data_IF_872830631604
#
_entry.id   IF_872830631604
#
_cell.length_a   1.000
_cell.length_b   1.000
_cell.length_c   1.000
_cell.angle_alpha   90.00
_cell.angle_beta   90.00
_cell.angle_gamma   90.00
#
_symmetry.space_group_name_H-M   'P 1'
#
loop_
_entity.id
_entity.type
_entity.pdbx_description
1 polymer ?
#
# COMPACT_ATOMS: atom_id res chain seq x y z
N UNK A 1 -15.60 -3.25 10.66
CA UNK A 1 -14.69 -3.49 9.43
C UNK A 1 -13.10 -3.46 10.31
N UNK A 2 -12.31 -3.13 11.13
CA UNK A 2 -10.93 -3.12 11.17
C UNK A 2 -10.66 -4.56 11.17
N UNK A 3 -10.99 -5.47 11.30
CA UNK A 3 -10.75 -7.12 11.05
C UNK A 3 -10.23 -7.33 9.48
N UNK A 4 -11.61 -6.49 8.48
CA UNK A 4 -11.00 -6.60 7.87
C UNK A 4 -9.74 -5.77 6.50
N UNK A 5 -9.66 -4.49 7.41
CA UNK A 5 -8.90 -3.40 6.67
C UNK A 5 -7.33 -4.30 7.31
N UNK A 6 -7.09 -5.22 8.40
CA UNK A 6 -5.75 -6.04 8.36
C UNK A 6 -5.39 -7.17 7.42
N UNK A 7 -6.34 -6.90 6.23
CA UNK A 7 -6.00 -8.31 5.59
C UNK A 7 -5.56 -7.84 4.08
N UNK A 8 -5.41 -8.31 3.19
CA UNK A 8 -4.34 -8.24 2.55
C UNK A 8 -5.59 -8.23 1.14
N UNK A 9 -5.80 -6.97 -0.34
CA UNK A 9 -6.78 -7.02 -0.86
C UNK A 9 -7.29 -8.16 -1.61
N UNK A 10 -6.23 -9.20 -1.55
CA UNK A 10 -6.59 -10.23 -2.55
C UNK A 10 -7.52 -11.44 -1.47
N UNK A 11 -7.70 -11.43 -0.16
CA UNK A 11 -8.10 -12.05 0.41
C UNK A 11 -9.45 -11.01 0.84
N UNK A 12 -9.81 -9.71 0.37
CA UNK A 12 -10.76 -9.08 0.83
C UNK A 12 -11.91 -9.25 -0.26
N UNK A 13 -11.02 -9.36 -1.63
CA UNK A 13 -12.02 -9.28 -2.69
C UNK A 13 -12.92 -11.16 -2.58
N UNK A 14 -12.05 -12.22 -2.16
CA UNK A 14 -12.63 -13.13 -2.01
C UNK A 14 -13.98 -13.42 -0.70
N UNK A 15 -13.62 -12.23 0.37
CA UNK A 15 -14.63 -12.21 0.85
C UNK A 15 -15.95 -11.38 0.60
N UNK A 16 -15.81 -10.70 -0.35
CA UNK A 16 -17.00 -9.95 -1.04
C UNK A 16 -18.10 -11.23 -1.82
N UNK A 17 -17.05 -12.23 -1.97
CA UNK A 17 -18.27 -12.73 -2.83
C UNK A 17 -19.10 -13.83 -1.68
N UNK A 18 -18.43 -14.23 -0.46
CA UNK A 18 -19.45 -14.88 0.59
C UNK A 18 -20.72 -14.22 1.04
N UNK A 19 -20.84 -12.63 0.97
CA UNK A 19 -22.09 -12.29 1.50
C UNK A 19 -22.34 -10.93 0.46
N UNK A 20 -23.63 -10.58 0.26
CA UNK A 20 -24.55 -9.30 -0.06
C UNK A 20 -23.45 -8.06 0.88
N UNK A 21 -23.49 -8.65 2.19
CA UNK A 21 -23.35 -7.50 3.38
C UNK A 21 -21.68 -7.37 3.12
N UNK A 22 -20.76 -8.29 2.88
CA UNK A 22 -19.26 -7.86 2.75
C UNK A 22 -19.10 -7.58 1.36
N UNK A 23 -20.08 -7.99 0.39
CA UNK A 23 -19.68 -6.97 -0.83
C UNK A 23 -19.78 -5.46 -1.13
N UNK A 24 -20.72 -5.14 -0.24
CA UNK A 24 -21.00 -3.24 -0.18
C UNK A 24 -20.33 -3.12 0.53
N UNK A 25 -20.10 -3.56 2.08
CA UNK A 25 -18.53 -3.11 2.91
C UNK A 25 -17.49 -3.04 2.33
N UNK A 26 -17.02 -3.85 1.47
CA UNK A 26 -15.64 -3.58 0.75
C UNK A 26 -15.90 -3.06 -0.42
N UNK A 27 -16.80 -2.17 -0.86
CA UNK A 27 -17.19 -1.41 -1.63
C UNK A 27 -17.15 0.09 -1.58
N UNK A 28 -17.42 0.31 -0.24
CA UNK A 28 -17.87 1.80 0.95
C UNK A 28 -16.54 2.35 0.84
N UNK A 29 -16.74 3.86 0.70
CA UNK A 29 -15.79 5.11 0.67
C UNK A 29 -15.05 4.68 1.76
N UNK A 30 -15.78 4.79 3.43
CA UNK A 30 -15.20 4.61 4.33
C UNK A 30 -14.19 3.42 4.49
N UNK A 31 -14.62 2.28 4.04
CA UNK A 31 -13.50 1.34 3.94
C UNK A 31 -12.30 1.52 3.20
N UNK A 32 -12.44 2.19 1.98
CA UNK A 32 -11.52 2.36 0.69
C UNK A 32 -10.58 2.76 2.00
N UNK A 33 -10.92 4.25 2.03
CA UNK A 33 -10.21 5.13 3.25
C UNK A 33 -9.36 4.63 4.50
N UNK A 34 -10.36 3.88 5.36
CA UNK A 34 -9.48 3.14 6.35
C UNK A 34 -8.28 1.95 5.75
N UNK A 35 -8.41 1.83 4.49
CA UNK A 35 -7.16 1.04 3.99
C UNK A 35 -6.34 2.04 3.38
N UNK A 36 -6.51 2.55 2.82
CA UNK A 36 -5.42 3.82 2.19
C UNK A 36 -4.73 4.25 3.09
N UNK A 37 -5.69 5.15 4.24
CA UNK A 37 -4.67 5.72 5.44
C UNK A 37 -3.92 4.83 6.23
N UNK A 38 -3.78 3.39 6.17
CA UNK A 38 -3.05 2.33 7.09
C UNK A 38 -1.97 1.96 6.12
N UNK A 39 -1.95 1.94 4.51
CA UNK A 39 -1.30 1.62 3.70
C UNK A 39 -0.25 2.88 3.52
N UNK A 40 -0.72 4.61 3.72
CA UNK A 40 0.02 5.81 3.75
C UNK A 40 0.65 5.34 5.34
N UNK A 41 0.15 5.30 6.50
CA UNK A 41 1.07 5.19 8.14
C UNK A 41 2.07 3.96 7.82
N UNK A 42 2.40 3.38 6.33
CA UNK A 42 3.99 3.00 6.50
C UNK A 42 5.20 4.15 6.23
N UNK A 43 6.88 3.96 7.08
CA UNK A 43 7.23 4.54 6.73
C UNK A 43 7.25 5.66 5.13
N UNK A 44 7.47 7.31 5.43
CA UNK A 44 6.85 8.05 3.97
C UNK A 44 8.39 7.10 3.12
N UNK A 45 7.44 6.92 1.37
CA UNK A 45 8.68 6.09 0.72
C UNK A 45 7.97 7.01 -0.56
N UNK A 46 9.04 7.34 -1.47
CA UNK A 46 9.57 8.10 -2.39
C UNK A 46 9.18 7.23 -3.70
N UNK A 47 7.81 7.37 -4.33
CA UNK A 47 7.51 6.60 -5.39
C UNK A 47 7.59 7.29 -6.49
N UNK A 48 8.25 6.65 -7.45
CA UNK A 48 9.03 6.85 -9.16
C UNK A 48 8.07 6.25 -9.83
N UNK A 49 7.38 6.66 -10.57
CA UNK A 49 6.85 6.34 -12.01
C UNK A 49 7.08 6.33 -13.37
N UNK A 50 6.90 4.95 -14.71
CA UNK A 50 7.12 5.56 -15.65
C UNK A 50 6.26 4.62 -16.34
N UNK A 51 5.61 5.26 -17.31
CA UNK A 51 4.75 4.00 -18.22
C UNK A 51 5.35 4.37 -19.68
N UNK A 52 5.39 3.12 -20.19
CA UNK A 52 5.37 2.89 -21.36
C UNK A 52 3.95 2.46 -21.92
N UNK A 53 3.72 2.54 -23.39
CA UNK A 53 2.38 2.74 -24.20
C UNK A 53 1.73 1.05 -23.85
N UNK A 54 1.96 0.64 -22.96
CA UNK A 54 1.47 -0.93 -23.12
C UNK A 54 1.28 -0.99 -21.45
N UNK A 55 2.28 -0.52 -20.70
CA UNK A 55 2.79 -1.17 -19.07
C UNK A 55 3.05 0.54 -18.45
N UNK A 56 2.62 0.26 -16.81
CA UNK A 56 3.51 1.06 -15.81
C UNK A 56 4.06 0.51 -14.90
N UNK A 57 5.34 1.08 -14.87
CA UNK A 57 6.66 0.53 -13.40
C UNK A 57 6.10 1.97 -12.72
N UNK A 58 6.63 1.09 -11.27
CA UNK A 58 6.91 1.77 -10.20
C UNK A 58 7.96 1.17 -9.60
N UNK A 59 8.76 2.38 -8.90
CA UNK A 59 10.10 1.85 -7.71
C UNK A 59 9.59 2.78 -6.97
N UNK A 60 9.29 2.10 -5.81
CA UNK A 60 9.43 2.42 -4.24
C UNK A 60 10.80 2.24 -3.55
N UNK A 61 11.34 3.69 -3.17
CA UNK A 61 12.35 4.25 -2.30
C UNK A 61 11.87 4.03 -0.49
N UNK A 62 12.21 3.68 0.66
CA UNK A 62 12.22 4.41 1.62
C UNK A 62 12.48 5.70 2.31
N UNK A 63 11.97 6.67 2.34
CA UNK A 63 12.50 7.64 2.69
C UNK A 63 12.43 7.46 4.27
N UNK A 64 13.47 7.75 5.06
CA UNK A 64 14.16 7.51 6.31
C UNK A 64 14.02 8.69 6.77
N UNK A 65 12.86 9.32 7.50
CA UNK A 65 13.41 10.55 8.42
C UNK A 65 13.61 10.64 9.27
N UNK A 66 14.90 10.80 9.27
CA UNK A 66 16.60 10.63 10.56
C UNK A 66 15.89 11.86 11.51
N UNK A 67 15.60 11.92 12.55
CA UNK A 67 15.30 13.01 12.89
C UNK A 67 16.52 13.70 13.98
N UNK A 68 17.73 12.94 13.94
CA UNK A 68 18.89 13.30 14.45
C UNK A 68 20.12 13.44 13.75
N UNK A 69 20.18 13.63 12.36
CA UNK A 69 21.07 13.99 11.56
C UNK A 69 22.11 13.06 11.43
N UNK A 70 22.14 12.21 11.75
CA UNK A 70 23.31 10.95 12.02
C UNK A 70 23.10 10.14 10.68
N UNK A 71 23.87 10.53 10.02
CA UNK A 71 24.15 9.17 8.85
C UNK A 71 24.03 7.73 9.69
N UNK A 72 23.11 7.48 9.14
CA UNK A 72 22.72 5.67 9.37
C UNK A 72 23.61 5.26 8.98
N UNK A 73 24.30 3.43 9.35
CA UNK A 73 25.84 2.94 8.47
C UNK A 73 24.95 2.18 7.67
N UNK A 74 25.34 2.04 6.59
CA UNK A 74 25.28 1.42 4.99
C UNK A 74 23.87 1.13 4.99
N UNK A 75 23.19 1.49 4.04
CA UNK A 75 21.63 1.13 3.94
C UNK A 75 21.77 -0.21 2.42
N UNK A 76 21.18 -1.45 3.52
CA UNK A 76 20.48 -2.38 2.36
C UNK A 76 19.21 -1.59 1.40
N UNK A 77 19.63 -1.15 0.47
CA UNK A 77 18.10 -0.85 -0.30
C UNK A 77 17.33 -2.22 -0.52
N UNK A 78 16.62 -2.52 -0.33
CA UNK A 78 14.96 -3.14 -0.35
C UNK A 78 14.34 -2.71 -1.85
N UNK A 79 14.99 -2.71 -2.99
CA UNK A 79 14.31 -2.11 -4.20
C UNK A 79 13.04 -3.00 -4.64
N UNK A 80 11.43 -2.46 -3.84
CA UNK A 80 10.52 -2.89 -4.37
C UNK A 80 10.15 -2.93 -5.65
N UNK A 81 9.90 -3.52 -6.56
CA UNK A 81 9.25 -2.81 -8.09
C UNK A 81 8.06 -3.26 -7.56
N UNK A 82 6.78 -2.33 -7.96
CA UNK A 82 5.43 -2.15 -8.24
C UNK A 82 5.30 -2.26 -9.68
N UNK A 83 4.91 -3.30 -9.83
CA UNK A 83 4.08 -3.40 -11.09
C UNK A 83 2.78 -2.85 -11.10
N UNK A 84 2.55 -1.83 -11.91
CA UNK A 84 1.14 -0.64 -11.59
C UNK A 84 0.12 -0.99 -12.62
#
# INVERSE_FOLDING_TARGET
MEILSRLPVKSIVRFGCVSKLWSTLTRHQSFINLFASRSSSGQPRLLVTFSTCYKKYGISFPQHQNPDGSYPPFYSFQIKTVVI
#
